data_IF_311680469109
#
_entry.id   IF_311680469109
#
_cell.length_a   1.000
_cell.length_b   1.000
_cell.length_c   1.000
_cell.angle_alpha   90.00
_cell.angle_beta   90.00
_cell.angle_gamma   90.00
#
_symmetry.space_group_name_H-M   'P 1'
#
loop_
_entity.id
_entity.type
_entity.pdbx_description
1 polymer ?
#
# COMPACT_ATOMS: atom_id res chain seq x y z
N UNK A 1 25.48 -35.83 -28.94
CA UNK A 1 26.49 -34.96 -29.20
C UNK A 1 25.85 -33.22 -29.36
N UNK A 2 24.96 -33.65 -30.37
CA UNK A 2 24.21 -32.57 -30.93
C UNK A 2 23.45 -31.25 -29.67
N UNK A 3 23.21 -32.16 -28.65
CA UNK A 3 22.51 -31.26 -27.28
C UNK A 3 22.89 -30.81 -26.35
N UNK A 4 24.85 -30.62 -26.39
CA UNK A 4 26.04 -29.95 -26.12
C UNK A 4 26.41 -28.83 -26.94
N UNK A 5 26.34 -29.48 -28.05
CA UNK A 5 26.81 -27.86 -28.97
C UNK A 5 25.65 -26.65 -28.90
N UNK A 6 24.02 -27.19 -28.83
CA UNK A 6 23.66 -26.19 -28.72
C UNK A 6 23.55 -25.18 -27.71
N UNK A 7 24.06 -25.83 -26.18
CA UNK A 7 24.06 -25.23 -25.14
C UNK A 7 25.17 -24.39 -25.14
N UNK A 8 26.32 -24.40 -25.68
CA UNK A 8 27.23 -23.75 -25.87
C UNK A 8 27.37 -23.07 -26.64
N UNK A 9 26.35 -23.25 -27.92
CA UNK A 9 26.47 -21.82 -28.88
C UNK A 9 25.74 -20.61 -28.11
N UNK A 10 24.34 -21.01 -27.18
CA UNK A 10 23.79 -20.24 -26.36
C UNK A 10 24.37 -19.62 -25.21
N UNK A 11 25.20 -20.09 -24.71
CA UNK A 11 25.88 -19.59 -23.36
C UNK A 11 26.77 -18.49 -24.10
N UNK A 12 27.94 -19.24 -25.21
CA UNK A 12 28.59 -18.46 -26.39
C UNK A 12 28.01 -17.18 -26.12
N UNK A 13 27.04 -17.18 -27.50
CA UNK A 13 25.84 -16.09 -28.03
C UNK A 13 25.30 -15.07 -26.67
N UNK A 14 24.80 -15.76 -25.64
CA UNK A 14 24.63 -14.67 -24.47
C UNK A 14 25.62 -14.04 -24.33
N UNK A 15 27.00 -14.73 -23.91
CA UNK A 15 28.21 -13.72 -23.57
C UNK A 15 28.34 -12.95 -24.70
N UNK A 16 28.31 -13.25 -25.49
CA UNK A 16 28.83 -11.90 -26.75
C UNK A 16 27.93 -10.90 -26.85
N UNK A 17 26.35 -11.14 -26.89
CA UNK A 17 25.49 -10.19 -26.49
C UNK A 17 25.94 -9.82 -25.37
N UNK A 18 26.12 -9.48 -24.81
CA UNK A 18 26.17 -9.17 -23.13
C UNK A 18 27.46 -8.34 -23.05
N UNK A 19 28.61 -8.54 -23.81
CA UNK A 19 30.12 -7.63 -24.02
C UNK A 19 29.51 -6.90 -25.20
N UNK A 20 28.87 -6.99 -26.19
CA UNK A 20 28.67 -6.08 -27.00
C UNK A 20 27.53 -5.21 -26.73
N UNK A 21 26.42 -5.43 -25.70
CA UNK A 21 25.80 -4.28 -25.20
C UNK A 21 26.18 -3.46 -24.20
N UNK A 22 27.43 -4.00 -23.75
CA UNK A 22 27.95 -3.38 -22.50
C UNK A 22 28.71 -2.23 -22.93
N UNK A 23 29.34 -2.34 -24.18
CA UNK A 23 30.13 -1.38 -24.94
C UNK A 23 29.32 -0.12 -26.36
N UNK A 24 27.98 -0.51 -26.27
CA UNK A 24 27.61 0.24 -27.69
C UNK A 24 26.18 0.77 -27.36
N UNK A 25 26.06 0.56 -26.26
CA UNK A 25 24.35 0.55 -25.68
C UNK A 25 23.09 0.21 -25.81
N UNK A 26 21.91 0.12 -25.85
CA UNK A 26 21.00 -0.92 -26.19
C UNK A 26 20.38 -0.21 -27.72
N UNK A 27 20.31 0.90 -28.26
CA UNK A 27 20.07 1.44 -29.27
C UNK A 27 19.74 0.95 -30.58
N UNK A 28 20.97 0.17 -31.01
CA UNK A 28 20.89 -0.71 -32.26
C UNK A 28 20.19 -1.89 -32.26
N UNK A 29 19.19 -2.37 -30.94
CA UNK A 29 19.21 -4.03 -31.51
C UNK A 29 17.22 -3.98 -30.79
N UNK A 30 16.78 -2.72 -31.46
CA UNK A 30 15.39 -2.82 -31.36
C UNK A 30 14.76 -3.69 -32.74
N UNK A 31 14.32 -4.39 -32.85
CA UNK A 31 13.74 -5.50 -33.48
C UNK A 31 14.73 -6.79 -34.03
N UNK A 32 15.65 -7.03 -33.45
CA UNK A 32 16.06 -8.38 -33.70
C UNK A 32 15.79 -9.32 -32.50
N UNK A 33 15.72 -8.80 -30.94
CA UNK A 33 15.91 -9.77 -29.76
C UNK A 33 14.18 -10.78 -29.67
N UNK A 34 13.83 -11.56 -29.38
CA UNK A 34 12.88 -12.23 -29.02
C UNK A 34 12.09 -11.38 -27.27
N UNK A 35 10.71 -11.08 -27.59
CA UNK A 35 10.18 -10.22 -26.25
C UNK A 35 10.57 -10.71 -24.80
N UNK A 36 10.77 -12.14 -24.75
CA UNK A 36 11.39 -12.56 -23.51
C UNK A 36 12.66 -12.54 -23.23
N UNK A 37 13.66 -11.84 -24.33
CA UNK A 37 14.96 -11.80 -23.74
C UNK A 37 15.42 -9.66 -23.54
N UNK A 38 14.21 -9.09 -24.25
CA UNK A 38 14.23 -7.79 -24.48
C UNK A 38 13.86 -7.21 -22.82
N UNK A 39 12.71 -8.25 -21.75
CA UNK A 39 12.81 -7.53 -20.56
C UNK A 39 13.86 -7.98 -19.39
N UNK A 40 14.43 -9.12 -19.81
CA UNK A 40 15.49 -9.29 -19.02
C UNK A 40 16.96 -8.64 -19.49
N UNK A 41 17.17 -7.87 -20.71
CA UNK A 41 18.23 -7.10 -20.68
C UNK A 41 18.22 -5.93 -20.34
N UNK A 42 16.72 -5.59 -20.55
CA UNK A 42 15.90 -4.05 -20.17
C UNK A 42 16.23 -4.00 -19.00
N UNK A 43 16.29 -4.99 -17.72
CA UNK A 43 16.40 -5.05 -16.05
C UNK A 43 17.87 -5.19 -15.83
N UNK A 44 18.48 -5.41 -17.10
CA UNK A 44 20.09 -5.45 -16.59
C UNK A 44 20.88 -3.88 -16.82
N UNK A 45 20.55 -3.56 -18.09
CA UNK A 45 21.06 -2.09 -18.63
C UNK A 45 20.01 -1.13 -18.81
N UNK A 46 19.96 -0.54 -17.68
CA UNK A 46 19.11 0.72 -17.53
C UNK A 46 19.92 1.72 -18.40
N UNK A 47 19.02 3.05 -18.86
CA UNK A 47 19.66 3.62 -19.60
C UNK A 47 20.91 4.16 -19.20
N UNK A 48 21.21 4.66 -18.12
CA UNK A 48 22.67 5.06 -17.95
C UNK A 48 23.71 4.04 -17.11
N UNK A 49 23.53 2.87 -17.38
CA UNK A 49 24.48 1.85 -17.25
C UNK A 49 24.20 0.31 -16.62
N UNK A 50 25.12 -0.22 -16.12
CA UNK A 50 24.80 -1.21 -15.22
C UNK A 50 23.83 -1.24 -13.74
N UNK A 51 23.12 -2.16 -14.07
CA UNK A 51 22.22 -2.21 -12.72
C UNK A 51 22.95 -3.24 -11.58
N UNK A 52 22.65 -3.36 -10.58
CA UNK A 52 23.05 -4.81 -9.78
C UNK A 52 21.40 -5.77 -10.27
N UNK A 53 22.34 -7.26 -10.21
CA UNK A 53 21.26 -7.96 -10.61
C UNK A 53 20.31 -8.01 -9.03
N UNK A 54 18.98 -7.75 -9.45
CA UNK A 54 17.85 -8.10 -9.21
C UNK A 54 17.66 -7.24 -7.79
N UNK A 55 18.13 -6.05 -8.41
CA UNK A 55 17.53 -4.75 -7.76
C UNK A 55 17.30 -3.12 -8.05
N UNK A 56 17.24 -3.68 -9.62
CA UNK A 56 16.86 -2.50 -10.40
C UNK A 56 17.69 -0.90 -10.04
N UNK A 57 19.02 -1.28 -9.61
CA UNK A 57 19.60 -0.06 -8.56
C UNK A 57 20.78 -0.13 -9.24
N UNK A 58 21.36 1.13 -9.46
CA UNK A 58 22.63 1.88 -9.87
C UNK A 58 23.70 0.94 -8.75
N UNK A 59 25.09 0.00 -8.80
CA UNK A 59 25.95 -0.05 -7.71
C UNK A 59 26.02 0.59 -6.85
N UNK A 60 26.42 1.09 -5.93
CA UNK A 60 27.03 1.64 -4.84
C UNK A 60 25.91 2.75 -4.33
N UNK A 61 24.47 2.88 -4.99
CA UNK A 61 23.46 3.72 -4.49
C UNK A 61 23.38 3.34 -3.02
N UNK A 62 22.77 4.64 -2.31
CA UNK A 62 22.44 4.53 -0.83
C UNK A 62 20.57 4.30 -1.15
N UNK A 63 20.06 3.79 0.08
CA UNK A 63 18.55 3.46 0.08
C UNK A 63 18.12 5.26 0.38
N UNK A 64 18.84 6.00 0.85
CA UNK A 64 18.58 7.31 1.37
C UNK A 64 18.60 8.07 -0.09
N UNK A 65 18.83 7.82 -0.95
CA UNK A 65 18.66 8.73 -2.42
C UNK A 65 17.51 8.46 -2.82
N UNK A 66 16.52 7.34 -2.67
CA UNK A 66 15.21 7.48 -3.28
C UNK A 66 13.99 7.76 -1.85
N UNK A 67 14.53 8.56 -1.34
CA UNK A 67 13.38 9.22 -0.26
C UNK A 67 13.89 10.67 -0.51
N UNK A 68 12.62 11.39 -0.79
CA UNK A 68 12.33 12.84 -0.85
C UNK A 68 11.56 13.16 0.49
N UNK A 69 12.26 14.03 1.11
CA UNK A 69 11.40 14.89 1.81
C UNK A 69 10.33 16.09 1.04
N UNK A 70 9.05 15.42 1.07
CA UNK A 70 7.83 16.08 0.33
C UNK A 70 6.98 17.36 1.40
N UNK A 71 5.83 17.89 0.49
CA UNK A 71 5.08 19.07 0.77
C UNK A 71 4.30 18.29 2.11
N UNK A 72 4.15 17.20 1.74
CA UNK A 72 2.69 16.75 2.70
C UNK A 72 3.90 15.18 3.28
N UNK A 73 4.85 15.23 3.40
CA UNK A 73 5.48 13.96 4.11
C UNK A 73 6.53 13.64 3.34
N UNK A 74 7.30 11.89 3.61
CA UNK A 74 8.38 11.70 2.88
C UNK A 74 7.95 10.84 1.95
N UNK A 75 8.56 10.19 0.52
CA UNK A 75 7.93 10.09 -0.30
C UNK A 75 9.11 8.81 -0.84
N UNK A 76 8.82 7.48 -1.36
CA UNK A 76 9.52 6.86 -1.57
C UNK A 76 9.36 7.37 -3.09
N UNK A 77 10.69 7.02 -4.25
CA UNK A 77 11.10 7.02 -5.25
C UNK A 77 11.41 5.88 -6.13
N UNK A 78 11.72 5.47 -5.26
CA UNK A 78 12.64 3.74 -6.10
C UNK A 78 12.03 2.49 -4.67
N UNK A 79 12.62 1.63 -5.01
CA UNK A 79 12.69 0.39 -4.26
C UNK A 79 12.89 0.24 -2.70
N UNK A 80 12.75 1.00 -2.23
CA UNK A 80 12.97 0.76 -0.51
C UNK A 80 11.95 1.06 0.34
N UNK A 81 12.20 0.36 1.46
CA UNK A 81 11.15 0.13 2.66
C UNK A 81 11.96 0.75 3.46
N UNK A 82 10.25 1.42 4.30
CA UNK A 82 10.92 2.16 5.51
C UNK A 82 10.77 1.37 6.71
N UNK A 83 12.11 1.44 7.62
CA UNK A 83 12.17 0.58 8.75
C UNK A 83 12.21 1.81 10.35
N UNK A 84 12.60 1.29 11.06
CA UNK A 84 12.18 1.86 12.53
C UNK A 84 12.84 3.14 12.38
N UNK A 85 11.72 4.48 12.83
CA UNK A 85 12.72 5.79 12.60
C UNK A 85 12.28 6.30 11.19
N UNK A 86 11.73 5.84 10.33
CA UNK A 86 11.74 5.79 8.80
C UNK A 86 12.81 5.86 8.05
N UNK A 87 14.11 5.18 8.53
CA UNK A 87 15.31 4.92 7.84
C UNK A 87 15.09 4.31 6.64
N UNK A 88 15.33 4.49 5.76
CA UNK A 88 15.33 3.92 4.23
C UNK A 88 16.26 2.58 4.06
N UNK A 89 15.41 1.58 3.50
CA UNK A 89 16.53 0.04 3.62
C UNK A 89 15.80 -0.20 1.98
N UNK A 90 16.82 -1.07 1.51
CA UNK A 90 16.04 -1.75 0.13
C UNK A 90 15.20 -2.71 0.49
N UNK A 91 14.06 -2.98 -0.30
CA UNK A 91 13.70 -4.13 -0.04
C UNK A 91 13.74 -5.49 -0.47
N UNK A 92 14.86 -5.48 -1.70
CA UNK A 92 15.61 -7.03 -1.45
C UNK A 92 16.43 -7.26 -0.15
N UNK A 93 16.83 -6.43 0.42
CA UNK A 93 18.01 -6.72 1.57
C UNK A 93 16.61 -7.21 2.65
N UNK A 94 15.58 -6.93 2.58
CA UNK A 94 14.79 -7.20 3.70
C UNK A 94 13.17 -8.18 2.91
N UNK A 95 12.89 -8.28 1.95
CA UNK A 95 12.38 -9.10 1.24
C UNK A 95 12.62 -9.80 -0.15
N UNK A 96 12.32 -10.82 -0.12
CA UNK A 96 12.78 -11.75 -1.28
C UNK A 96 11.51 -12.02 -2.21
N UNK A 97 11.89 -12.10 -3.52
CA UNK A 97 11.11 -12.11 -4.48
C UNK A 97 9.64 -11.01 -4.58
N UNK A 98 10.04 -9.99 -4.28
CA UNK A 98 8.91 -8.70 -4.41
C UNK A 98 8.19 -8.59 -5.64
N UNK A 99 6.86 -8.40 -5.33
CA UNK A 99 6.10 -7.95 -6.68
C UNK A 99 5.07 -7.35 -6.06
N UNK A 100 5.29 -6.32 -7.02
CA UNK A 100 4.34 -4.99 -7.11
C UNK A 100 2.47 -4.92 -8.10
N UNK A 101 2.50 -5.92 -8.92
CA UNK A 101 1.45 -5.86 -9.30
C UNK A 101 0.07 -7.35 -8.78
N UNK A 102 -0.50 -6.01 -8.13
CA UNK A 102 -1.96 -6.60 -7.36
C UNK A 102 -3.28 -6.43 -8.68
N UNK A 103 -3.13 -6.07 -9.56
CA UNK A 103 -4.54 -5.49 -10.66
C UNK A 103 -5.07 -7.00 -11.07
N UNK A 104 -4.61 -8.14 -10.33
CA UNK A 104 -4.81 -9.58 -10.56
C UNK A 104 -4.69 -10.62 -9.88
N UNK A 105 -3.99 -10.03 -8.19
CA UNK A 105 -4.14 -10.45 -6.89
C UNK A 105 -5.32 -10.76 -6.22
N UNK A 106 -5.78 -11.99 -6.76
CA UNK A 106 -7.03 -13.19 -6.42
C UNK A 106 -6.84 -13.67 -5.24
N UNK A 107 -7.59 -13.45 -4.27
CA UNK A 107 -7.51 -14.06 -2.33
C UNK A 107 -7.72 -15.30 -3.11
N UNK A 108 -7.76 -16.52 -2.21
CA UNK A 108 -8.31 -17.90 -1.91
C UNK A 108 -9.67 -17.91 -1.55
N UNK A 109 -9.44 -17.43 -0.21
CA UNK A 109 -10.35 -17.11 0.68
C UNK A 109 -10.71 -15.74 1.25
N UNK A 110 -12.29 -15.19 1.46
CA UNK A 110 -11.93 -13.53 2.29
C UNK A 110 -12.84 -14.02 3.64
N UNK A 111 -12.39 -13.49 4.36
CA UNK A 111 -13.22 -13.74 5.95
C UNK A 111 -13.71 -12.51 6.35
N UNK A 112 -14.84 -12.12 6.61
CA UNK A 112 -15.21 -10.94 7.35
C UNK A 112 -14.66 -10.59 8.81
N UNK A 113 -14.02 -9.55 9.73
CA UNK A 113 -13.83 -8.84 10.53
C UNK A 113 -14.88 -7.98 10.65
N UNK A 114 -15.27 -7.86 11.86
CA UNK A 114 -16.17 -6.98 12.34
C UNK A 114 -15.12 -5.94 13.75
N UNK A 115 -15.58 -5.08 13.46
CA UNK A 115 -14.73 -3.68 13.92
C UNK A 115 -15.43 -4.14 15.56
N UNK A 116 -14.22 -3.03 16.68
CA UNK A 116 -14.83 -3.72 17.73
C UNK A 116 -15.67 -2.56 18.19
N UNK A 117 -16.66 -2.81 19.05
CA UNK A 117 -17.23 -2.13 20.04
C UNK A 117 -17.03 -1.49 21.21
N UNK A 118 -16.19 -0.56 20.95
CA UNK A 118 -15.70 0.44 22.07
C UNK A 118 -14.17 1.08 21.42
N UNK A 119 -14.06 2.00 22.39
CA UNK A 119 -12.67 2.59 22.65
C UNK A 119 -11.49 2.01 22.78
N UNK A 120 -11.33 1.40 23.13
CA UNK A 120 -9.90 0.22 23.90
C UNK A 120 -9.82 -0.94 22.84
N UNK A 121 -8.88 -1.17 22.87
CA UNK A 121 -8.16 -2.05 22.56
C UNK A 121 -7.57 -3.39 23.32
N UNK A 122 -7.14 -4.43 23.67
CA UNK A 122 -6.18 -5.28 23.81
C UNK A 122 -4.67 -4.83 23.78
N UNK A 123 -4.19 -4.39 25.10
CA UNK A 123 -2.78 -4.04 24.92
C UNK A 123 -1.86 -5.26 25.08
N UNK A 124 -1.03 -5.08 24.43
CA UNK A 124 0.58 -5.69 24.20
C UNK A 124 1.00 -6.55 24.95
N UNK A 125 1.33 -7.90 25.21
CA UNK A 125 2.00 -8.67 26.59
C UNK A 125 2.98 -8.02 27.05
N UNK A 126 3.49 -8.19 28.10
CA UNK A 126 4.65 -7.97 28.68
C UNK A 126 5.59 -8.40 27.35
N UNK A 127 6.84 -7.53 27.12
CA UNK A 127 7.79 -8.40 26.42
C UNK A 127 7.56 -7.92 24.86
N UNK A 128 6.42 -8.21 24.62
CA UNK A 128 6.13 -7.71 23.50
C UNK A 128 6.87 -6.77 22.23
N UNK A 129 7.01 -6.79 21.16
CA UNK A 129 7.44 -5.84 20.20
C UNK A 129 6.38 -4.87 19.71
N UNK A 130 6.27 -3.68 19.66
CA UNK A 130 5.18 -3.25 19.45
C UNK A 130 5.66 -2.50 18.31
N UNK A 131 5.10 -2.97 16.83
CA UNK A 131 5.36 -2.65 15.44
C UNK A 131 4.40 -1.46 15.24
N UNK A 132 5.05 -0.36 14.81
CA UNK A 132 3.85 0.71 14.48
C UNK A 132 4.16 1.06 13.22
N UNK A 133 3.16 0.58 12.10
CA UNK A 133 3.20 0.99 10.90
C UNK A 133 2.02 2.15 10.80
N UNK A 134 2.63 3.07 9.54
CA UNK A 134 1.23 3.85 8.74
C UNK A 134 1.03 3.69 7.30
N UNK A 135 0.15 3.93 7.06
CA UNK A 135 -0.14 3.35 5.67
C UNK A 135 -0.54 4.47 4.64
N UNK A 136 0.21 4.16 3.41
CA UNK A 136 0.92 4.98 2.38
C UNK A 136 -0.50 5.46 1.39
N UNK A 137 -0.28 6.57 0.72
CA UNK A 137 -1.55 7.01 0.22
C UNK A 137 -1.90 6.79 -1.36
N UNK A 138 -1.13 6.18 -1.42
CA UNK A 138 -0.88 5.71 -3.11
C UNK A 138 0.08 4.06 -3.37
N UNK A 139 -1.04 3.63 -3.37
CA UNK A 139 -0.53 2.03 -3.90
C UNK A 139 -1.17 1.73 -4.52
N UNK A 140 -1.11 0.19 -5.30
CA UNK A 140 -1.77 -0.13 -6.50
C UNK A 140 -2.87 -0.83 -6.18
N UNK A 141 -4.36 -0.41 -7.17
CA UNK A 141 -5.41 -0.70 -5.87
C UNK A 141 -5.18 -2.20 -6.83
N UNK A 142 -6.11 -3.15 -5.66
CA UNK A 142 -6.26 -4.46 -5.83
C UNK A 142 -7.47 -4.68 -6.85
N UNK A 143 -8.13 -5.98 -7.25
CA UNK A 143 -9.40 -6.37 -7.76
C UNK A 143 -10.62 -6.27 -6.60
N UNK A 144 -9.98 -6.34 -5.39
CA UNK A 144 -10.79 -6.00 -4.25
C UNK A 144 -12.00 -5.15 -3.71
N UNK A 145 -12.88 -4.81 -3.60
CA UNK A 145 -13.81 -3.14 -3.83
C UNK A 145 -14.73 -3.61 -2.92
N UNK A 146 -15.10 -2.62 -1.90
CA UNK A 146 -16.35 -2.51 -1.37
C UNK A 146 -16.66 -1.14 -0.35
N UNK A 147 -17.75 -0.87 -0.49
CA UNK A 147 -18.73 0.43 -0.95
C UNK A 147 -19.91 0.11 -0.35
N UNK A 148 -20.44 1.52 0.40
CA UNK A 148 -21.89 1.88 0.91
C UNK A 148 -23.31 2.05 0.08
N UNK A 149 -24.09 2.13 0.80
CA UNK A 149 -25.52 2.98 0.18
C UNK A 149 -24.89 4.24 -0.03
N UNK A 150 -24.35 5.34 0.50
CA UNK A 150 -24.17 6.24 0.34
C UNK A 150 -23.06 7.04 -1.08
N UNK A 151 -22.04 5.68 -0.69
CA UNK A 151 -21.30 5.59 -2.02
C UNK A 151 -21.85 5.27 -3.01
N UNK A 152 -23.10 4.33 -3.06
CA UNK A 152 -23.81 4.49 -4.08
C UNK A 152 -24.43 5.77 -4.77
N UNK A 153 -25.00 6.00 -3.74
CA UNK A 153 -25.80 7.31 -4.12
C UNK A 153 -24.95 9.28 -4.72
N UNK A 154 -23.55 8.75 -4.24
CA UNK A 154 -22.84 9.91 -4.78
C UNK A 154 -22.62 9.24 -5.83
N UNK A 155 -21.95 7.90 -6.55
CA UNK A 155 -22.01 7.77 -7.93
C UNK A 155 -23.06 7.73 -8.96
N UNK A 156 -24.13 7.67 -8.47
CA UNK A 156 -25.75 8.32 -9.25
C UNK A 156 -25.44 9.95 -9.42
N UNK A 157 -25.46 10.30 -8.15
CA UNK A 157 -25.11 12.05 -8.77
C UNK A 157 -24.22 12.29 -9.65
N UNK A 158 -23.03 11.66 -9.65
CA UNK A 158 -21.83 11.93 -10.99
C UNK A 158 -22.06 12.05 -11.83
N UNK A 159 -22.92 10.48 -11.83
CA UNK A 159 -23.32 10.22 -13.29
C UNK A 159 -24.55 10.76 -14.06
N UNK A 160 -25.46 11.30 -13.47
CA UNK A 160 -26.59 12.26 -13.70
C UNK A 160 -25.62 13.59 -14.23
N UNK A 161 -24.53 14.30 -13.55
CA UNK A 161 -24.21 15.37 -13.34
C UNK A 161 -23.37 15.43 -15.28
N UNK A 162 -22.78 14.13 -14.95
CA UNK A 162 -21.88 14.16 -16.57
C UNK A 162 -22.87 13.69 -17.38
N UNK A 163 -23.70 13.24 -17.28
CA UNK A 163 -24.95 12.32 -18.30
C UNK A 163 -25.63 14.23 -18.82
N UNK A 164 -26.09 14.90 -18.21
CA UNK A 164 -26.43 16.20 -18.55
C UNK A 164 -25.17 16.95 -19.41
N UNK A 165 -24.37 17.45 -17.97
CA UNK A 165 -23.16 17.91 -18.80
C UNK A 165 -22.95 17.76 -20.45
N UNK A 166 -22.46 16.61 -20.43
CA UNK A 166 -21.95 15.96 -21.77
C UNK A 166 -22.27 14.98 -22.44
N UNK A 167 -23.49 14.58 -21.99
CA UNK A 167 -24.06 12.95 -22.59
C UNK A 167 -23.53 12.01 -22.74
N UNK A 168 -22.45 11.47 -21.65
CA UNK A 168 -21.58 10.65 -21.91
C UNK A 168 -22.48 9.37 -20.72
N UNK A 169 -23.07 8.36 -21.02
CA UNK A 169 -23.45 7.09 -20.13
C UNK A 169 -22.29 6.27 -20.20
N UNK A 170 -21.20 6.45 -19.53
CA UNK A 170 -20.44 5.50 -19.55
C UNK A 170 -20.51 5.00 -17.57
N UNK A 171 -20.14 3.81 -17.43
CA UNK A 171 -20.03 3.38 -16.03
C UNK A 171 -19.11 4.37 -15.12
N UNK A 172 -19.51 4.44 -13.84
CA UNK A 172 -18.96 5.29 -12.92
C UNK A 172 -17.88 4.13 -12.55
N UNK A 173 -16.19 4.44 -12.87
CA UNK A 173 -15.31 3.33 -12.32
C UNK A 173 -15.39 2.71 -10.54
N UNK A 174 -14.96 1.93 -10.40
CA UNK A 174 -15.28 1.23 -8.81
C UNK A 174 -13.45 1.96 -8.35
N UNK A 175 -12.73 2.22 -9.20
CA UNK A 175 -11.33 2.30 -8.07
C UNK A 175 -11.07 3.26 -7.02
N UNK A 176 -11.94 4.37 -7.00
CA UNK A 176 -11.90 4.85 -5.35
C UNK A 176 -12.48 4.35 -4.12
N UNK A 177 -12.86 3.00 -4.33
CA UNK A 177 -13.16 2.02 -3.31
C UNK A 177 -12.63 0.53 -3.30
N UNK A 178 -11.85 0.52 -4.14
CA UNK A 178 -10.89 -0.35 -4.36
C UNK A 178 -10.11 -0.80 -2.97
N UNK A 179 -9.41 -1.83 -2.71
CA UNK A 179 -8.35 -2.05 -1.28
C UNK A 179 -7.11 -1.86 -2.30
N UNK A 180 -6.32 -1.05 -1.57
CA UNK A 180 -4.87 -1.07 -1.91
C UNK A 180 -3.90 -1.82 -1.25
N UNK A 181 -3.11 -2.55 -1.11
CA UNK A 181 -1.91 -3.84 -0.38
C UNK A 181 -0.87 -2.86 0.17
N UNK A 182 -0.28 -3.02 1.11
CA UNK A 182 0.78 -2.48 1.61
C UNK A 182 1.47 -3.83 2.01
N UNK A 183 2.94 -4.00 1.82
CA UNK A 183 3.63 -5.29 2.81
C UNK A 183 4.20 -4.61 3.50
N UNK A 184 4.04 -5.78 5.26
CA UNK A 184 4.68 -5.63 5.98
C UNK A 184 5.72 -6.98 6.31
N UNK A 185 6.69 -6.13 6.63
CA UNK A 185 7.87 -7.09 6.70
C UNK A 185 8.49 -7.46 8.21
N UNK A 186 8.24 -9.00 8.67
CA UNK A 186 8.65 -8.91 10.46
C UNK A 186 9.42 -9.49 10.36
N UNK A 187 10.67 -9.10 10.88
CA UNK A 187 12.28 -9.57 10.90
C UNK A 187 12.32 -10.05 12.56
N UNK A 188 12.00 -9.73 13.77
CA UNK A 188 11.87 -9.56 14.87
C UNK A 188 11.56 -11.37 14.96
N UNK A 189 12.53 -11.49 15.91
CA UNK A 189 12.63 -13.75 16.08
C UNK A 189 12.78 -13.79 17.73
N UNK A 190 13.31 -12.85 18.49
CA UNK A 190 13.34 -13.05 19.95
C UNK A 190 12.37 -12.47 20.48
N UNK A 191 11.46 -11.34 20.41
CA UNK A 191 10.09 -11.33 20.71
C UNK A 191 8.82 -11.42 20.21
N UNK A 192 7.74 -11.76 20.70
CA UNK A 192 6.43 -11.78 20.09
C UNK A 192 6.28 -10.20 19.18
N UNK A 193 5.88 -10.15 18.35
CA UNK A 193 5.23 -8.48 17.57
C UNK A 193 3.61 -8.43 17.72
N UNK A 194 4.04 -7.41 18.17
CA UNK A 194 1.79 -6.87 18.49
C UNK A 194 2.26 -5.75 17.38
N UNK A 195 1.51 -6.02 16.10
CA UNK A 195 1.22 -5.01 15.33
C UNK A 195 0.28 -3.73 15.07
N UNK A 196 0.73 -2.48 14.82
CA UNK A 196 -0.27 -1.61 14.79
C UNK A 196 -0.15 -1.32 13.72
N UNK A 197 -1.15 -1.34 12.89
CA UNK A 197 -1.27 -0.78 11.63
C UNK A 197 -2.27 0.08 11.14
N UNK A 198 -1.78 1.37 11.20
CA UNK A 198 -2.68 2.71 10.66
C UNK A 198 -3.20 3.27 9.35
N UNK A 199 -3.87 2.89 8.88
CA UNK A 199 -4.15 3.30 7.72
C UNK A 199 -4.72 5.10 7.94
N UNK A 200 -4.27 5.56 7.10
CA UNK A 200 -4.61 7.21 6.61
C UNK A 200 -5.79 7.72 5.68
N UNK A 201 -5.82 6.88 5.18
CA UNK A 201 -7.34 6.81 4.34
C UNK A 201 -7.52 5.51 3.40
N UNK A 202 -8.98 5.20 2.73
CA UNK A 202 -9.12 4.79 1.93
C UNK A 202 -9.37 3.12 2.26
N UNK A 203 -9.08 1.88 1.51
CA UNK A 203 -9.76 0.86 1.94
C UNK A 203 -8.33 -0.24 1.78
N UNK A 204 -7.51 -0.53 2.73
CA UNK A 204 -6.34 -1.17 2.65
C UNK A 204 -6.30 -2.38 3.14
N UNK A 205 -4.98 -3.69 2.43
CA UNK A 205 -4.95 -5.03 2.86
C UNK A 205 -3.78 -4.61 3.26
N UNK A 206 -3.25 -5.14 4.55
CA UNK A 206 -1.88 -5.56 4.80
C UNK A 206 -1.29 -7.01 4.84
N UNK A 207 -0.32 -7.06 4.02
CA UNK A 207 0.52 -8.15 3.07
C UNK A 207 1.47 -8.42 4.30
N UNK A 208 1.54 -9.38 5.54
CA UNK A 208 2.20 -9.68 6.00
C UNK A 208 2.98 -10.53 5.35
N UNK A 209 4.52 -10.45 5.66
CA UNK A 209 5.42 -11.61 5.29
C UNK A 209 6.35 -11.48 6.65
N UNK A 210 6.21 -12.81 7.34
CA UNK A 210 7.21 -13.06 8.30
C UNK A 210 8.68 -13.91 7.72
N UNK A 211 9.51 -13.38 8.56
CA UNK A 211 10.94 -14.17 8.32
C UNK A 211 10.47 -15.26 9.13
N UNK A 212 11.74 -16.20 8.94
CA UNK A 212 11.80 -17.47 9.52
C UNK A 212 12.13 -17.38 11.38
N UNK A 213 11.31 -17.72 12.18
CA UNK A 213 10.69 -18.14 13.50
C UNK A 213 10.43 -16.47 13.95
N UNK A 214 10.37 -15.43 13.52
CA UNK A 214 9.42 -14.21 13.29
C UNK A 214 7.60 -14.99 14.32
N UNK A 215 7.47 -14.43 15.57
CA UNK A 215 5.80 -14.61 15.94
C UNK A 215 5.07 -13.39 16.07
N UNK A 216 3.74 -13.15 15.14
CA UNK A 216 3.06 -11.99 15.56
C UNK A 216 2.07 -12.89 16.78
N UNK A 217 2.03 -11.40 17.49
CA UNK A 217 0.98 -12.20 18.63
C UNK A 217 -0.74 -11.59 18.25
N UNK A 218 -0.60 -10.64 17.91
CA UNK A 218 -2.19 -9.88 17.68
C UNK A 218 -1.70 -8.73 16.91
N UNK A 219 -2.80 -8.25 16.07
CA UNK A 219 -2.36 -7.32 15.01
C UNK A 219 -3.86 -5.87 14.84
N UNK A 220 -3.69 -5.07 14.91
CA UNK A 220 -4.87 -4.12 15.47
C UNK A 220 -4.40 -2.95 13.91
N UNK A 221 -5.89 -2.97 13.44
CA UNK A 221 -6.08 -2.32 12.22
C UNK A 221 -6.68 -1.12 12.59
N UNK A 222 -6.08 0.32 12.25
CA UNK A 222 -6.57 1.81 12.87
C UNK A 222 -6.88 2.76 11.44
N UNK A 223 -8.07 2.99 11.40
CA UNK A 223 -8.28 3.66 10.33
C UNK A 223 -9.01 3.42 9.41
N UNK A 224 -9.09 3.97 8.29
CA UNK A 224 -9.61 3.87 6.76
C UNK A 224 -11.65 3.85 6.73
N UNK A 225 -11.43 3.44 5.38
CA UNK A 225 -12.79 3.22 5.58
C UNK A 225 -12.96 1.71 5.44
N UNK A 226 -12.05 0.77 5.00
CA UNK A 226 -11.76 -0.66 4.94
C UNK A 226 -10.66 -0.69 5.65
N UNK A 227 -10.32 -2.03 6.27
CA UNK A 227 -9.13 -2.48 6.55
C UNK A 227 -8.72 -4.13 6.75
N UNK A 228 -8.35 -4.60 6.21
CA UNK A 228 -8.34 -6.07 6.33
C UNK A 228 -6.20 -6.43 6.38
N UNK A 229 -6.11 -7.60 6.41
CA UNK A 229 -4.69 -8.50 6.75
C UNK A 229 -4.93 -9.35 5.53
N UNK A 230 -3.75 -10.17 4.67
CA UNK A 230 -3.38 -11.12 4.19
C UNK A 230 -2.59 -11.84 4.86
N UNK A 231 -1.85 -13.09 4.39
CA UNK A 231 -1.05 -13.76 4.58
C UNK A 231 -0.44 -13.98 6.42
N UNK A 232 -1.63 -13.98 7.60
CA UNK A 232 -1.61 -14.02 8.74
C UNK A 232 -1.95 -15.29 8.92
N UNK A 233 -1.37 -15.82 9.89
CA UNK A 233 -1.93 -16.72 10.43
C UNK A 233 -3.40 -16.98 11.07
N UNK A 234 -4.29 -17.82 11.23
CA UNK A 234 -5.52 -17.94 11.64
C UNK A 234 -5.51 -17.45 13.15
N UNK A 235 -4.98 -18.10 13.69
CA UNK A 235 -4.80 -18.10 15.28
C UNK A 235 -4.83 -16.48 15.87
N UNK A 236 -3.81 -15.82 14.89
CA UNK A 236 -3.66 -14.07 15.61
C UNK A 236 -4.97 -13.39 15.54
N UNK A 237 -5.40 -13.32 16.59
CA UNK A 237 -6.55 -11.88 16.63
C UNK A 237 -6.03 -11.17 16.04
N UNK A 238 -7.28 -10.41 15.14
CA UNK A 238 -7.16 -9.12 14.48
C UNK A 238 -8.30 -8.33 15.42
N UNK A 239 -7.84 -6.96 16.05
CA UNK A 239 -8.49 -6.08 16.65
C UNK A 239 -8.49 -4.63 15.33
N UNK A 240 -10.29 -4.31 14.88
CA UNK A 240 -10.16 -3.42 14.48
C UNK A 240 -10.94 -2.03 14.49
N UNK A 241 -10.88 -0.69 14.43
CA UNK A 241 -11.00 0.53 14.72
C UNK A 241 -11.09 1.21 12.98
N UNK A 242 -12.45 1.46 12.85
CA UNK A 242 -12.24 2.57 11.10
C UNK A 242 -12.31 3.82 11.37
N UNK A 243 -12.43 4.55 10.49
CA UNK A 243 -12.49 6.23 10.41
C UNK A 243 -13.56 6.81 11.59
N UNK A 244 -14.38 5.93 11.07
CA UNK A 244 -15.91 6.21 12.23
C UNK A 244 -16.00 5.93 13.72
N UNK A 245 -15.04 4.79 13.95
CA UNK A 245 -15.00 4.53 15.18
C UNK A 245 -14.16 5.20 16.02
N UNK A 246 -13.00 5.48 15.09
CA UNK A 246 -11.95 6.33 15.69
C UNK A 246 -12.34 7.82 16.09
N UNK A 247 -13.28 8.65 15.09
CA UNK A 247 -13.95 9.30 15.18
C UNK A 247 -14.94 9.82 16.62
N UNK A 248 -15.72 8.19 17.20
CA UNK A 248 -16.71 8.46 17.70
C UNK A 248 -15.60 8.29 19.34
N UNK A 249 -14.59 8.19 19.19
CA UNK A 249 -14.17 7.34 19.93
C UNK A 249 -13.08 8.67 20.57
N UNK A 250 -13.18 10.00 20.06
CA UNK A 250 -12.32 11.35 19.74
C UNK A 250 -10.91 10.93 19.39
N UNK A 251 -10.59 9.58 18.74
CA UNK A 251 -9.11 9.50 18.48
C UNK A 251 -8.93 10.16 16.97
N UNK A 252 -7.66 10.69 16.53
CA UNK A 252 -7.22 11.31 15.59
C UNK A 252 -6.22 11.12 15.27
N UNK A 253 -6.08 9.84 14.75
CA UNK A 253 -4.25 9.75 13.96
C UNK A 253 -3.90 11.32 13.32
N UNK A 254 -2.59 11.76 14.28
CA UNK A 254 -1.95 12.58 13.47
C UNK A 254 -0.61 12.31 13.99
N UNK A 255 0.55 13.16 13.35
CA UNK A 255 1.90 12.70 13.75
C UNK A 255 2.58 14.30 13.22
N UNK A 256 3.78 14.26 13.54
CA UNK A 256 4.92 15.28 13.69
C UNK A 256 4.53 15.88 12.09
N UNK A 257 4.54 16.94 11.93
CA UNK A 257 4.99 17.31 10.54
C UNK A 257 6.67 17.15 10.12
N UNK A 258 6.95 16.54 8.79
CA UNK A 258 8.40 16.60 8.56
C UNK A 258 9.04 18.21 7.87
N UNK A 259 10.42 18.10 7.99
CA UNK A 259 10.93 19.21 7.79
C UNK A 259 10.61 20.28 6.86
N UNK A 260 9.99 19.15 5.49
CA UNK A 260 9.79 19.84 4.16
C UNK A 260 8.33 20.34 4.15
N UNK A 261 7.56 19.80 5.27
CA UNK A 261 6.56 20.46 4.83
C UNK A 261 5.59 21.99 4.56
N UNK A 262 4.76 21.88 4.00
CA UNK A 262 4.28 23.31 3.26
C UNK A 262 3.70 23.92 4.24
N UNK A 263 3.10 23.28 5.64
CA UNK A 263 3.14 24.06 6.57
C UNK A 263 4.17 24.80 7.52
N UNK A 264 6.10 24.44 6.87
CA UNK A 264 6.76 24.55 7.73
C UNK A 264 7.67 25.83 6.72
N UNK A 265 7.00 26.07 5.47
CA UNK A 265 7.85 26.68 4.61
C UNK A 265 8.56 28.02 5.33
N UNK A 266 9.46 29.03 4.46
CA UNK A 266 10.23 30.03 4.59
C UNK A 266 8.50 31.01 4.28
N UNK A 267 8.34 31.79 5.48
CA UNK A 267 6.92 32.96 5.08
C UNK A 267 5.83 32.48 5.84
N UNK A 268 5.82 30.79 6.36
CA UNK A 268 4.52 30.56 7.30
C UNK A 268 4.75 31.98 8.69
N UNK A 269 3.83 31.70 9.10
CA UNK A 269 4.19 33.19 10.29
C UNK A 269 2.93 32.47 11.23
N UNK A 270 2.85 32.19 12.88
CA UNK A 270 2.20 31.67 13.23
C UNK A 270 0.80 32.57 13.52
N UNK A 271 0.65 33.68 12.96
CA UNK A 271 -0.71 34.18 12.93
C UNK A 271 -1.65 33.86 11.24
N UNK A 272 -1.04 33.58 10.73
CA UNK A 272 -1.33 33.15 9.52
C UNK A 272 -1.85 31.60 9.18
N UNK A 273 -3.21 31.93 8.65
CA UNK A 273 -3.95 30.30 8.66
C UNK A 273 -2.70 29.01 8.53
N UNK A 274 -1.88 29.22 7.67
CA UNK A 274 -1.22 28.24 7.81
C UNK A 274 -0.44 27.97 9.23
N UNK A 275 0.36 28.78 9.92
CA UNK A 275 0.70 28.82 11.07
C UNK A 275 -0.28 28.08 12.18
N UNK A 276 -1.67 28.92 12.31
CA UNK A 276 -2.66 27.67 12.99
C UNK A 276 -2.77 26.58 12.60
N UNK A 277 -2.81 26.40 10.89
CA UNK A 277 -2.87 24.63 10.98
C UNK A 277 -1.67 23.87 11.27
N UNK A 278 -0.93 24.50 11.56
CA UNK A 278 0.57 23.50 12.35
C UNK A 278 0.41 23.68 13.56
N UNK A 279 0.11 24.70 14.37
CA UNK A 279 0.07 25.01 15.60
C UNK A 279 -1.08 23.05 15.94
N UNK A 280 -2.20 23.51 14.91
CA UNK A 280 -3.13 22.45 15.36
C UNK A 280 -2.90 20.51 15.16
N UNK A 281 -1.93 20.83 14.08
CA UNK A 281 -1.05 19.48 13.83
C UNK A 281 -0.07 18.85 15.25
N UNK A 282 0.62 20.07 15.52
CA UNK A 282 1.27 19.81 16.73
C UNK A 282 0.17 19.56 18.29
N UNK A 283 -0.52 20.00 17.94
CA UNK A 283 -1.66 19.75 19.40
C UNK A 283 -2.29 18.59 19.23
N UNK A 284 -2.50 18.13 18.13
CA UNK A 284 -3.39 16.97 18.03
C UNK A 284 -2.25 15.70 17.85
N UNK A 285 -1.07 15.62 17.31
CA UNK A 285 0.28 14.67 17.28
C UNK A 285 0.45 14.65 18.62
N UNK A 286 0.42 15.27 19.72
CA UNK A 286 0.79 15.79 21.06
C UNK A 286 -0.81 14.54 21.66
N UNK A 287 -1.47 14.98 21.51
CA UNK A 287 -2.84 14.04 21.89
C UNK A 287 -2.72 12.61 21.43
N UNK A 288 -2.49 12.48 20.55
CA UNK A 288 -2.49 10.83 19.68
C UNK A 288 -1.38 10.47 20.06
N UNK A 289 0.11 10.77 20.74
CA UNK A 289 0.64 10.32 21.19
C UNK A 289 0.87 9.54 22.53
N UNK A 290 -0.06 10.74 23.75
CA UNK A 290 -0.73 10.34 24.65
C UNK A 290 -1.66 9.00 24.52
N UNK A 291 -2.72 9.09 23.96
CA UNK A 291 -4.04 7.60 23.70
C UNK A 291 -2.62 6.48 23.21
N UNK A 292 -1.43 6.94 22.39
CA UNK A 292 -1.45 5.74 21.75
C UNK A 292 -0.33 5.05 22.74
N UNK A 293 0.48 5.65 23.70
CA UNK A 293 1.44 5.32 24.60
C UNK A 293 0.17 4.58 25.30
N UNK A 294 -0.67 5.08 26.18
CA UNK A 294 -1.69 4.67 27.11
C UNK A 294 -2.51 3.20 26.87
N UNK A 295 -2.21 3.27 25.60
CA UNK A 295 -2.98 2.04 24.55
C UNK A 295 -1.70 0.81 24.15
N UNK A 296 -0.84 0.98 23.79
CA UNK A 296 0.44 0.59 23.23
C UNK A 296 1.35 0.57 23.64
N UNK A 297 1.89 1.18 25.57
CA UNK A 297 3.22 1.80 25.79
C UNK A 297 4.04 2.55 25.17
N UNK A 298 4.22 2.74 24.14
CA UNK A 298 5.23 3.86 23.22
C UNK A 298 4.09 4.91 22.72
N UNK A 299 4.91 5.74 22.21
CA UNK A 299 4.10 7.10 21.64
C UNK A 299 4.48 7.31 20.06
N UNK A 300 3.21 7.46 19.48
CA UNK A 300 2.70 7.01 17.84
C UNK A 300 4.50 7.97 17.35
N UNK A 301 4.49 8.77 17.77
CA UNK A 301 6.04 9.86 17.04
C UNK A 301 6.98 9.22 17.09
N UNK A 302 7.27 8.39 17.89
CA UNK A 302 8.97 7.67 18.11
C UNK A 302 8.83 6.51 17.61
N UNK A 303 7.66 5.53 17.50
CA UNK A 303 7.48 4.60 17.05
C UNK A 303 6.78 4.71 15.31
N UNK A 304 6.54 5.13 15.00
CA UNK A 304 5.66 4.93 13.14
C UNK A 304 7.20 4.92 12.38
N UNK A 305 6.88 3.56 11.40
CA UNK A 305 7.36 3.11 10.38
C UNK A 305 6.56 3.23 9.61
N UNK A 306 6.71 4.30 8.26
CA UNK A 306 5.82 4.24 7.10
C UNK A 306 6.53 5.88 6.36
N UNK A 307 6.52 5.65 4.74
CA UNK A 307 6.70 6.61 3.97
C UNK A 307 4.65 7.07 3.92
N UNK A 308 4.73 8.46 3.69
CA UNK A 308 3.25 8.86 3.33
C UNK A 308 2.93 8.49 1.69
N UNK A 309 4.32 8.20 0.81
CA UNK A 309 4.61 7.53 -0.29
C UNK A 309 5.44 6.21 -0.04
N UNK A 310 4.92 4.72 -0.45
CA UNK A 310 5.84 3.68 -0.07
C UNK A 310 5.03 2.50 -0.17
N UNK A 311 5.56 1.39 -0.46
CA UNK A 311 5.05 -0.31 -0.56
C UNK A 311 5.17 -1.06 0.71
N UNK A 312 6.86 -0.63 1.12
CA UNK A 312 7.08 -1.51 1.98
C UNK A 312 7.44 -1.51 3.54
N UNK A 313 7.03 -1.85 4.68
CA UNK A 313 7.29 -1.20 5.93
C UNK A 313 8.38 -2.57 6.68
N UNK A 314 9.06 -2.36 7.26
CA UNK A 314 9.40 -3.32 8.10
C UNK A 314 10.04 -3.32 9.49
N UNK A 315 9.68 -4.12 10.38
CA UNK A 315 9.39 -4.26 12.08
C UNK A 315 10.02 -5.08 12.47
N UNK A 316 11.12 -4.49 13.10
CA UNK A 316 12.43 -5.33 14.03
C UNK A 316 13.63 -5.54 13.28
N UNK A 317 14.73 -5.98 13.56
CA UNK A 317 15.58 -5.88 13.30
C UNK A 317 16.27 -6.23 12.01
N UNK A 318 17.20 -5.28 11.11
CA UNK A 318 17.35 -5.38 9.75
C UNK A 318 18.24 -6.54 9.48
N UNK A 319 17.99 -7.63 8.47
CA UNK A 319 18.76 -9.06 8.50
C UNK A 319 20.42 -7.94 7.90
N UNK A 320 21.40 -9.12 8.33
CA UNK A 320 22.59 -8.28 8.06
C UNK A 320 23.12 -7.02 8.72
N UNK A 321 22.57 -6.47 9.39
CA UNK A 321 23.12 -5.86 9.87
C UNK A 321 23.51 -5.78 11.47
N UNK A 322 24.49 -5.48 12.38
CA UNK A 322 25.29 -6.03 13.80
C UNK A 322 23.31 -6.27 14.38
N UNK A 323 22.59 -5.73 14.20
CA UNK A 323 21.57 -6.30 15.37
C UNK A 323 20.69 -6.90 14.56
N UNK A 324 20.98 -7.37 13.58
CA UNK A 324 19.93 -8.29 13.10
C UNK A 324 21.07 -9.70 12.25
N UNK A 325 22.51 -10.22 12.56
CA UNK A 325 23.10 -10.78 12.07
C UNK A 325 22.96 -12.27 11.41
N UNK A 326 21.71 -12.55 12.41
CA UNK A 326 20.98 -13.95 12.07
C UNK A 326 19.69 -13.77 11.68
N UNK A 327 19.14 -12.75 11.60
CA UNK A 327 18.04 -12.68 11.08
C UNK A 327 18.10 -13.17 9.52
N UNK A 328 17.27 -13.59 9.28
CA UNK A 328 16.78 -14.36 7.54
C UNK A 328 16.22 -13.26 7.11
N UNK A 329 16.26 -12.41 5.75
CA UNK A 329 15.51 -11.92 4.50
C UNK A 329 14.41 -12.85 4.28
N UNK A 330 13.09 -12.26 4.44
CA UNK A 330 11.59 -12.48 4.36
C UNK A 330 11.79 -13.07 2.95
N UNK A 331 10.57 -14.22 3.12
CA UNK A 331 10.04 -14.27 1.17
C UNK A 331 8.54 -13.49 1.11
N UNK A 332 8.90 -13.28 -0.12
CA UNK A 332 7.64 -12.67 -0.05
C UNK A 332 6.36 -13.77 -0.41
N UNK A 333 5.19 -12.93 0.03
CA UNK A 333 3.83 -14.12 0.48
C UNK A 333 3.10 -13.33 -0.54
N UNK A 334 2.64 -13.90 -1.54
CA UNK A 334 1.61 -13.01 -3.05
C UNK A 334 0.65 -13.06 -1.84
N UNK A 335 -0.40 -11.82 -2.46
CA UNK A 335 -2.08 -12.02 -2.07
C UNK A 335 -2.71 -13.01 -3.40
N UNK A 336 -2.34 -13.74 -4.44
CA UNK A 336 -2.99 -14.28 -5.03
C UNK A 336 -3.12 -15.63 -4.57
N UNK A 337 -4.06 -16.08 -3.95
CA UNK A 337 -4.38 -17.49 -3.60
C UNK A 337 -4.21 -17.47 -1.99
N UNK A 338 -3.87 -16.51 -1.19
CA UNK A 338 -3.85 -16.19 -0.17
C UNK A 338 -5.40 -15.95 0.89
N UNK A 339 -4.84 -16.40 1.95
CA UNK A 339 -6.49 -16.03 2.65
C UNK A 339 -6.45 -14.97 3.53
N UNK A 340 -7.80 -13.73 3.20
CA UNK A 340 -7.91 -12.59 3.89
C UNK A 340 -8.70 -13.07 4.71
N UNK A 341 -8.40 -11.92 5.85
CA UNK A 341 -9.26 -11.23 6.85
C UNK A 341 -9.58 -9.82 6.89
N UNK A 342 -10.67 -9.27 6.25
CA UNK A 342 -11.18 -7.95 5.86
C UNK A 342 -12.06 -7.25 6.43
N UNK A 343 -12.22 -6.36 7.19
CA UNK A 343 -13.73 -5.33 7.13
C UNK A 343 -14.12 -5.45 5.60
N UNK A 344 -15.60 -5.21 5.79
CA UNK A 344 -16.58 -4.71 4.28
C UNK A 344 -17.61 -4.25 4.65
N UNK A 345 -17.88 -3.37 3.70
CA UNK A 345 -19.39 -2.21 3.28
C UNK A 345 -20.44 -3.60 3.18
N UNK A 346 -21.60 -2.57 2.48
CA UNK A 346 -23.04 -3.52 2.76
C UNK A 346 -22.76 -3.96 1.58
N UNK A 347 -21.67 -3.37 0.19
CA UNK A 347 -21.30 -4.34 -0.89
C UNK A 347 -20.13 -4.46 -0.82
N UNK A 348 -19.50 -5.57 -1.18
CA UNK A 348 -18.14 -5.87 -1.52
C UNK A 348 -18.14 -7.42 -2.26
N UNK A 349 -17.25 -6.56 -3.48
CA UNK A 349 -16.77 -7.02 -4.88
C UNK A 349 -15.52 -7.45 -5.07
N UNK A 350 -15.43 -8.72 -6.11
CA UNK A 350 -14.15 -8.61 -6.75
C UNK A 350 -14.58 -8.51 -8.18
N UNK A 351 -13.45 -7.73 -8.82
CA UNK A 351 -13.46 -6.88 -10.05
C UNK A 351 -12.91 -8.18 -10.82
N UNK A 352 -14.17 -8.72 -12.26
CA UNK A 352 -13.85 -9.36 -12.83
C UNK A 352 -15.00 -10.66 -12.68
N UNK A 353 -15.38 -10.88 -11.12
CA UNK A 353 -16.19 -12.17 -10.84
C UNK A 353 -17.40 -11.55 -10.90
N UNK A 354 -17.80 -10.44 -10.76
CA UNK A 354 -19.13 -10.08 -10.12
C UNK A 354 -19.81 -10.36 -11.47
N UNK A 355 -21.09 -11.00 -11.18
CA UNK A 355 -21.82 -11.11 -12.40
C UNK A 355 -22.11 -9.55 -13.01
N UNK A 356 -22.24 -9.81 -14.56
CA UNK A 356 -22.68 -8.86 -15.38
C UNK A 356 -23.87 -7.80 -14.82
N UNK A 357 -23.74 -6.63 -14.88
CA UNK A 357 -24.95 -6.03 -14.58
C UNK A 357 -24.66 -5.44 -13.00
N UNK A 358 -24.06 -6.34 -11.44
CA UNK A 358 -23.97 -6.48 -10.75
C UNK A 358 -22.57 -6.04 -10.33
N UNK A 359 -21.67 -5.22 -10.74
CA UNK A 359 -20.63 -4.33 -10.63
C UNK A 359 -21.15 -3.01 -10.21
N UNK A 360 -20.49 -2.27 -9.35
CA UNK A 360 -20.50 -1.02 -8.90
C UNK A 360 -21.15 -0.07 -10.19
N UNK A 361 -20.76 0.03 -11.26
CA UNK A 361 -20.87 1.05 -12.14
C UNK A 361 -22.29 0.49 -13.21
N UNK A 362 -22.35 -0.89 -13.23
CA UNK A 362 -23.85 -1.29 -13.69
C UNK A 362 -25.09 -0.54 -12.41
N UNK A 363 -24.97 -0.99 -11.11
CA UNK A 363 -25.82 -0.64 -10.10
C UNK A 363 -25.63 1.10 -10.23
N UNK A 364 -24.71 1.58 -10.33
CA UNK A 364 -25.20 3.07 -10.69
C UNK A 364 -26.02 3.74 -11.87
N UNK A 365 -25.51 3.02 -12.95
CA UNK A 365 -26.47 3.52 -13.90
C UNK A 365 -27.84 2.72 -14.35
N UNK A 366 -27.42 1.62 -13.02
CA UNK A 366 -29.37 0.90 -13.21
C UNK A 366 -30.19 2.01 -12.28
N UNK A 367 -29.59 2.64 -11.47
CA UNK A 367 -31.02 2.95 -10.61
C UNK A 367 -30.69 4.95 -11.09
N UNK A 368 -29.65 5.41 -11.74
CA UNK A 368 -30.17 6.38 -12.64
C UNK A 368 -30.63 6.50 -13.99
N UNK A 369 -31.21 5.26 -14.35
CA UNK A 369 -31.90 5.19 -15.13
C UNK A 369 -33.41 4.52 -14.64
N UNK A 370 -33.35 4.20 -13.55
CA UNK A 370 -34.72 4.10 -12.51
C UNK A 370 -35.30 5.22 -12.58
N UNK A 371 -34.19 6.34 -11.99
CA UNK A 371 -34.61 7.72 -11.61
C UNK A 371 -35.26 8.40 -12.73
N UNK A 372 -34.29 8.19 -14.34
CA UNK A 372 -34.91 8.42 -15.52
C UNK A 372 -36.33 8.00 -16.22
N UNK A 373 -36.94 7.12 -14.70
CA UNK A 373 -38.02 6.47 -15.61
C UNK A 373 -37.78 5.19 -16.97
N UNK A 374 -36.67 4.96 -17.08
CA UNK A 374 -36.08 3.89 -17.83
C UNK A 374 -36.01 5.05 -18.95
N UNK A 375 -35.61 6.13 -19.13
CA UNK A 375 -35.01 7.04 -20.48
C UNK A 375 -34.38 7.90 -19.91
N UNK A 376 -32.69 7.77 -19.88
CA UNK A 376 -31.57 8.90 -19.51
C UNK A 376 -31.85 10.35 -20.27
N UNK A 377 -32.80 10.23 -21.58
CA UNK A 377 -32.76 11.34 -21.98
C UNK A 377 -33.78 12.42 -21.19
N UNK A 378 -34.38 12.04 -20.41
CA UNK A 378 -35.12 12.88 -19.74
C UNK A 378 -34.07 13.78 -18.69
N UNK A 379 -33.10 13.18 -18.26
CA UNK A 379 -32.41 13.42 -17.61
C UNK A 379 -31.64 15.19 -18.14
N UNK A 380 -31.56 15.12 -19.31
CA UNK A 380 -31.01 16.45 -20.09
C UNK A 380 -32.36 17.19 -20.07
N UNK A 381 -33.12 16.69 -20.82
CA UNK A 381 -34.22 17.65 -20.28
C UNK A 381 -34.09 18.71 -19.45
N UNK A 382 -33.70 19.79 -19.37
CA UNK A 382 -33.34 20.46 -17.53
C UNK A 382 -35.07 21.15 -17.15
N UNK A 383 -35.58 19.77 -16.54
CA UNK A 383 -36.81 20.13 -15.80
C UNK A 383 -35.49 20.52 -14.11
N UNK A 384 -36.04 21.91 -13.91
CA UNK A 384 -35.92 22.24 -12.72
C UNK A 384 -37.24 22.20 -11.82
N UNK A 385 -36.38 20.94 -10.58
CA UNK A 385 -37.31 20.80 -9.51
C UNK A 385 -37.49 22.17 -8.40
#
# INVERSE_FOLDING_TARGET
MLGRLIKLVIVVGTLAVVGTLAAVGPKPFDGVLPPVVSSYVVDIVGPDGLLEPGTGVKAGALATEFVVDGPDGLIATGPVAASAGNVPVFINEVLTGHSSDLAQAFPATVTTIRPILGCRITPPQAGSLVGHVTGSAETAPMALVSYDEADLARGVAEFVDRYRKRGIAAPVPSDAFAFQAQDIVVTETTAPVYLVLENTGGNRIWNIHLTAGARVERVVLLGGAQSGVANLDPVVPVEVILDDGLAACNIRPAHPLNAGHRLLQPGVTPGSEAGQAAAGIVKAAAAYDIWFRDSFGVTASASRVGFDKGTVAVVGPLPGTASGKDVPTAAYAPITGADIRTTQDTYFEIVGQVPNGQDYGSRVMQLATGFAFGDLSILRQGISF
#
